data_IF_655803198517
#
_entry.id   IF_655803198517
#
_cell.length_a   1.000
_cell.length_b   1.000
_cell.length_c   1.000
_cell.angle_alpha   90.00
_cell.angle_beta   90.00
_cell.angle_gamma   90.00
#
_symmetry.space_group_name_H-M   'P 1'
#
loop_
_entity.id
_entity.type
_entity.pdbx_description
1 polymer ?
#
# COMPACT_ATOMS: atom_id res chain seq x y z
N UNK A 1 1.14 2.04 6.18
CA UNK A 1 -0.08 0.77 6.42
C UNK A 1 -1.43 2.09 5.97
N UNK A 2 -2.16 1.53 5.56
CA UNK A 2 -3.23 2.69 4.89
C UNK A 2 -3.45 3.03 4.05
N UNK A 3 -2.17 3.44 3.09
CA UNK A 3 -2.54 4.12 2.44
C UNK A 3 -3.41 3.57 0.67
N UNK A 4 -3.73 4.40 -0.17
CA UNK A 4 -4.47 4.03 -1.08
C UNK A 4 -3.43 3.56 -2.83
N UNK A 5 -3.74 2.57 -3.43
CA UNK A 5 -2.53 2.41 -4.34
C UNK A 5 -2.13 4.11 -5.20
N UNK A 6 -3.23 4.62 -5.35
CA UNK A 6 -3.10 5.97 -5.65
C UNK A 6 -1.96 6.91 -5.00
N UNK A 7 -1.90 7.11 -3.41
CA UNK A 7 -0.93 7.80 -2.88
C UNK A 7 0.84 7.26 -3.25
N UNK A 8 0.13 6.07 -3.25
CA UNK A 8 2.17 4.84 -3.33
C UNK A 8 2.11 5.15 -4.62
N UNK A 9 1.36 5.39 -5.71
CA UNK A 9 1.72 5.63 -7.13
C UNK A 9 2.20 7.30 -7.11
N UNK A 10 1.68 8.42 -6.93
CA UNK A 10 2.02 9.50 -6.85
C UNK A 10 3.31 9.68 -6.13
N UNK A 11 3.77 9.05 -4.87
CA UNK A 11 4.71 8.70 -4.15
C UNK A 11 6.02 8.34 -5.13
N UNK A 12 5.79 7.41 -5.41
CA UNK A 12 6.99 5.90 -6.51
C UNK A 12 7.25 7.12 -7.13
N UNK A 13 6.56 7.55 -8.35
CA UNK A 13 6.50 8.76 -9.52
C UNK A 13 7.10 9.80 -9.26
N UNK A 14 7.37 10.95 -7.92
CA UNK A 14 8.04 11.84 -7.31
C UNK A 14 9.37 11.42 -7.23
N UNK A 15 9.55 10.39 -6.45
CA UNK A 15 10.61 10.09 -5.64
C UNK A 15 11.62 8.63 -6.73
N UNK A 16 10.85 8.71 -8.37
CA UNK A 16 11.18 8.18 -9.25
C UNK A 16 11.50 6.84 -9.23
N UNK A 17 10.93 5.69 -7.93
CA UNK A 17 10.89 4.39 -7.66
C UNK A 17 10.18 3.17 -8.57
N UNK A 18 10.73 2.23 -9.20
CA UNK A 18 10.31 0.86 -9.52
C UNK A 18 8.76 0.29 -8.68
N UNK A 19 7.84 0.81 -8.72
CA UNK A 19 6.88 0.20 -8.24
C UNK A 19 6.14 -0.96 -8.30
N UNK A 20 5.92 -2.19 -7.49
CA UNK A 20 5.40 -3.57 -7.76
C UNK A 20 3.95 -3.75 -6.81
N UNK A 21 2.98 -3.36 -7.26
CA UNK A 21 1.93 -3.77 -6.27
C UNK A 21 1.49 -4.36 -6.12
N UNK A 22 0.85 -5.72 -5.58
CA UNK A 22 0.21 -6.67 -5.14
C UNK A 22 -1.18 -6.65 -4.79
N UNK A 23 -1.86 -7.48 -5.63
CA UNK A 23 -3.52 -7.18 -4.43
C UNK A 23 -4.18 -6.03 -4.55
N UNK A 24 -5.16 -5.55 -4.08
CA UNK A 24 -6.41 -5.00 -4.24
C UNK A 24 -6.12 -4.14 -3.01
N UNK A 25 -7.44 -3.02 -2.75
CA UNK A 25 -7.35 -2.23 -1.56
C UNK A 25 -6.19 -1.30 -0.97
N UNK A 26 -5.79 -1.54 0.37
CA UNK A 26 -4.96 -0.67 0.91
C UNK A 26 -3.86 -1.35 1.06
N UNK A 27 -2.86 -0.19 1.30
CA UNK A 27 -1.33 -0.89 1.90
C UNK A 27 -1.42 -1.39 2.60
N UNK A 28 -1.13 -2.58 3.04
CA UNK A 28 -0.92 -3.50 4.48
C UNK A 28 0.74 -3.80 4.89
N UNK A 29 1.02 -3.86 3.76
CA UNK A 29 2.92 -4.50 3.15
C UNK A 29 3.47 -3.88 2.96
N UNK A 30 5.10 -3.23 2.68
CA UNK A 30 5.72 -3.10 1.43
C UNK A 30 7.15 -3.89 2.04
N UNK A 31 8.13 -3.91 0.94
CA UNK A 31 9.39 -4.86 0.99
C UNK A 31 10.39 -3.89 1.82
N UNK A 32 10.54 -2.53 1.62
CA UNK A 32 11.32 -2.14 2.39
C UNK A 32 11.03 -1.67 3.54
N UNK A 33 11.98 -1.80 4.93
CA UNK A 33 11.83 -1.63 6.17
C UNK A 33 11.83 0.47 5.99
N UNK A 34 11.07 0.92 7.34
CA UNK A 34 10.69 2.44 7.82
C UNK A 34 11.98 2.97 7.88
N UNK A 35 12.73 4.58 8.10
CA UNK A 35 13.66 4.87 8.07
C UNK A 35 14.89 4.60 6.75
N UNK A 36 14.54 3.24 5.85
CA UNK A 36 15.67 3.36 4.95
C UNK A 36 15.84 4.49 4.12
N UNK A 37 16.88 4.52 3.58
CA UNK A 37 17.28 5.77 2.82
C UNK A 37 16.75 4.95 1.19
N UNK A 38 16.46 5.95 0.29
CA UNK A 38 15.74 5.39 -0.91
C UNK A 38 16.24 6.58 -2.19
N UNK A 39 16.94 5.76 -2.99
CA UNK A 39 17.59 6.19 -4.30
C UNK A 39 16.83 6.17 -5.34
N UNK A 40 16.45 7.12 -6.62
CA UNK A 40 15.92 6.66 -8.05
C UNK A 40 16.17 5.25 -8.13
N UNK A 41 15.16 4.85 -8.48
CA UNK A 41 15.13 3.46 -9.14
C UNK A 41 15.47 2.22 -8.36
N UNK A 42 15.10 2.40 -7.17
CA UNK A 42 14.99 1.42 -6.35
C UNK A 42 13.56 0.57 -6.21
N UNK A 43 13.73 -0.26 -5.86
CA UNK A 43 12.30 -0.97 -6.55
C UNK A 43 10.95 -0.81 -4.97
N UNK A 44 10.12 -0.67 -5.08
CA UNK A 44 9.29 -0.74 -3.99
C UNK A 44 8.19 -1.88 -4.05
N UNK A 45 8.34 -2.89 -3.66
CA UNK A 45 6.82 -3.80 -3.53
C UNK A 45 6.09 -3.49 -2.23
N UNK A 46 4.85 -3.32 -2.75
CA UNK A 46 3.83 -2.99 -1.63
C UNK A 46 2.76 -4.14 -1.96
N UNK A 47 2.21 -4.39 -0.50
CA UNK A 47 0.89 -5.47 -1.21
C UNK A 47 -0.18 -4.76 -0.16
N UNK A 48 -1.37 -5.22 -1.21
CA UNK A 48 -2.51 -4.33 -0.68
C UNK A 48 -3.82 -5.47 -0.30
N UNK A 49 -4.35 -4.99 0.68
CA UNK A 49 -5.97 -6.24 0.77
C UNK A 49 -7.05 -5.07 1.05
N UNK A 50 -8.39 -5.68 0.69
CA UNK A 50 -9.59 -5.33 0.88
C UNK A 50 -9.65 -5.05 1.71
N UNK A 51 -10.40 -3.96 2.79
CA UNK A 51 -10.53 -3.83 3.86
C UNK A 51 -11.66 -5.01 3.91
N UNK A 52 -11.63 -5.69 5.29
CA UNK A 52 -12.53 -6.58 5.75
C UNK A 52 -14.30 -5.71 5.59
N UNK A 53 -14.96 -6.58 4.71
CA UNK A 53 -16.12 -6.44 5.10
C UNK A 53 -16.21 -5.90 6.95
N UNK A 54 -16.82 -4.73 6.74
CA UNK A 54 -17.58 -4.43 8.40
C UNK A 54 -18.61 -6.09 8.36
N UNK A 55 -17.74 -7.02 10.03
CA UNK A 55 -18.80 -7.90 9.70
C UNK A 55 -19.61 -7.71 10.53
N UNK A 56 -21.01 -7.69 9.38
CA UNK A 56 -22.29 -7.40 9.60
C UNK A 56 -22.84 -5.68 10.47
N UNK A 57 -23.87 -4.67 10.01
CA UNK A 57 -24.03 -4.23 10.69
C UNK A 57 -25.13 -5.17 11.77
N UNK A 58 -25.12 -4.90 12.98
CA UNK A 58 -25.54 -5.80 13.79
C UNK A 58 -26.63 -6.11 13.83
N UNK A 59 -27.30 -7.71 13.42
CA UNK A 59 -28.05 -8.06 13.64
C UNK A 59 -28.66 -7.93 15.09
N UNK A 60 -29.65 -7.32 15.70
CA UNK A 60 -30.58 -7.61 16.61
C UNK A 60 -31.95 -6.16 16.34
N UNK A 61 -33.34 -7.02 17.11
CA UNK A 61 -33.78 -7.69 16.65
C UNK A 61 -35.28 -6.73 15.89
#
# INVERSE_FOLDING_TARGET
QGWALRDVMNLAKTLQLNLKPSGTGYVTEQSVAEGTLLQPGTELGVTLVPPLEPQQEAEKP
#
